data_IF_430784290599
#
_entry.id   IF_430784290599
#
_cell.length_a   1.000
_cell.length_b   1.000
_cell.length_c   1.000
_cell.angle_alpha   90.00
_cell.angle_beta   90.00
_cell.angle_gamma   90.00
#
_symmetry.space_group_name_H-M   'P 1'
#
loop_
_entity.id
_entity.type
_entity.pdbx_description
1 polymer ?
#
# COMPACT_ATOMS: atom_id res chain seq x y z
N UNK A 1 -1.09 22.67 59.97
CA UNK A 1 -1.07 21.54 59.22
C UNK A 1 -1.85 21.04 57.87
N UNK A 2 -1.32 21.55 56.94
CA UNK A 2 -1.65 21.26 55.87
C UNK A 2 -1.07 19.70 55.05
N UNK A 3 -2.36 19.31 54.41
CA UNK A 3 -1.39 18.02 53.63
C UNK A 3 -2.60 18.28 51.99
N UNK A 4 -2.05 18.72 51.67
CA UNK A 4 -2.43 19.01 50.32
C UNK A 4 -2.78 17.30 49.56
N UNK A 5 -4.02 16.96 49.15
CA UNK A 5 -4.47 15.66 48.41
C UNK A 5 -4.05 16.49 46.82
N UNK A 6 -2.83 16.04 46.09
CA UNK A 6 -2.40 16.34 45.20
C UNK A 6 -2.73 15.17 44.45
N UNK A 7 -3.10 16.00 43.12
CA UNK A 7 -2.84 14.19 42.03
C UNK A 7 -3.54 13.52 41.63
N UNK A 8 -5.01 13.31 41.54
CA UNK A 8 -5.34 12.05 40.51
C UNK A 8 -5.35 12.54 38.95
N UNK A 9 -3.73 12.66 38.13
CA UNK A 9 -3.90 12.78 36.70
C UNK A 9 -3.81 11.46 36.62
N UNK A 10 -4.66 10.91 35.95
CA UNK A 10 -4.40 9.33 35.20
C UNK A 10 -5.08 9.54 34.30
N UNK A 11 -4.51 10.36 33.45
CA UNK A 11 -4.56 10.64 31.84
C UNK A 11 -3.81 9.40 31.55
N UNK A 12 -4.86 8.63 31.18
CA UNK A 12 -4.67 7.16 30.58
C UNK A 12 -4.06 7.73 29.00
N UNK A 13 -2.91 6.03 28.71
CA UNK A 13 -2.69 6.47 27.61
C UNK A 13 -3.18 6.70 26.41
N UNK A 14 -3.74 8.01 25.78
CA UNK A 14 -4.17 8.06 24.55
C UNK A 14 -2.94 7.99 23.59
N UNK A 15 -2.51 6.52 23.37
CA UNK A 15 -1.93 5.88 22.54
C UNK A 15 -2.59 4.96 21.23
N UNK A 16 -4.04 5.82 20.42
CA UNK A 16 -4.25 4.41 19.59
C UNK A 16 -4.58 4.98 18.22
N UNK A 17 -4.13 6.31 18.00
CA UNK A 17 -4.71 6.94 15.94
C UNK A 17 -2.68 6.96 15.54
N UNK A 18 -1.91 7.78 16.35
CA UNK A 18 -0.55 7.63 15.65
C UNK A 18 0.11 6.49 15.70
N UNK A 19 -0.12 5.67 16.62
CA UNK A 19 0.57 3.76 16.50
C UNK A 19 -0.11 3.42 15.32
N UNK A 20 -1.31 3.38 15.12
CA UNK A 20 -2.36 2.14 14.78
C UNK A 20 -2.06 3.28 13.17
N UNK A 21 -1.62 4.75 12.84
CA UNK A 21 -1.53 5.07 11.17
C UNK A 21 0.07 4.76 11.11
N UNK A 22 0.89 4.73 12.29
CA UNK A 22 2.48 4.41 11.53
C UNK A 22 2.44 2.74 11.57
N UNK A 23 1.71 1.92 12.08
CA UNK A 23 1.59 0.19 11.62
C UNK A 23 1.27 0.63 9.76
N UNK A 24 -0.20 1.05 9.68
CA UNK A 24 -0.80 1.08 8.13
C UNK A 24 0.56 1.40 7.43
N UNK A 25 1.05 2.27 7.56
CA UNK A 25 2.19 3.16 6.82
C UNK A 25 3.15 2.09 6.87
N UNK A 26 3.69 1.65 7.63
CA UNK A 26 4.87 1.07 7.72
C UNK A 26 4.62 -0.31 6.93
N UNK A 27 3.29 -1.34 7.20
CA UNK A 27 2.49 -2.02 6.52
C UNK A 27 2.41 -1.72 5.05
N UNK A 28 2.32 -0.55 4.27
CA UNK A 28 2.36 0.38 3.33
C UNK A 28 3.68 0.16 2.72
N UNK A 29 4.72 0.70 3.67
CA UNK A 29 6.13 0.85 3.15
C UNK A 29 6.93 -0.65 2.98
N UNK A 30 6.51 -1.95 3.51
CA UNK A 30 7.09 -3.01 3.71
C UNK A 30 5.86 -4.45 2.09
N UNK A 31 5.12 -3.41 2.32
CA UNK A 31 3.92 -4.07 1.22
C UNK A 31 4.12 -3.72 -0.21
N UNK A 32 4.21 -2.98 -0.83
CA UNK A 32 4.80 -2.06 -1.92
C UNK A 32 6.01 -3.05 -2.57
N UNK A 33 7.29 -3.22 -2.05
CA UNK A 33 8.86 -3.92 -2.18
C UNK A 33 7.68 -5.17 -2.46
N UNK A 34 7.56 -5.84 -2.01
CA UNK A 34 7.23 -7.42 -1.72
C UNK A 34 6.22 -7.61 -2.97
N UNK A 35 5.05 -6.79 -3.25
CA UNK A 35 4.22 -7.25 -4.48
C UNK A 35 5.07 -6.79 -5.37
N UNK A 36 5.97 -6.27 -5.79
CA UNK A 36 6.97 -6.33 -7.11
C UNK A 36 7.59 -6.78 -7.44
N UNK A 37 8.39 -7.69 -5.91
CA UNK A 37 9.00 -9.12 -5.97
C UNK A 37 8.31 -10.10 -6.61
N UNK A 38 6.76 -10.46 -5.84
CA UNK A 38 5.67 -11.03 -6.37
C UNK A 38 5.88 -11.07 -7.85
N UNK A 39 5.43 -9.64 -8.43
CA UNK A 39 5.10 -9.76 -9.68
C UNK A 39 6.16 -10.13 -10.61
N UNK A 40 7.60 -9.82 -10.02
CA UNK A 40 8.74 -9.72 -11.14
C UNK A 40 9.39 -11.51 -10.69
N UNK A 41 8.51 -12.13 -10.23
CA UNK A 41 8.84 -13.82 -10.30
C UNK A 41 8.19 -14.08 -11.40
N UNK A 42 8.90 -15.14 -11.40
CA UNK A 42 7.67 -16.51 -12.62
C UNK A 42 6.94 -16.96 -12.32
N UNK A 43 6.44 -17.19 -11.22
CA UNK A 43 4.98 -17.47 -10.31
C UNK A 43 3.35 -16.59 -10.95
N UNK A 44 3.40 -17.12 -12.00
CA UNK A 44 1.95 -16.46 -12.63
C UNK A 44 1.25 -16.22 -11.93
N UNK A 45 0.97 -17.57 -10.69
CA UNK A 45 -0.11 -17.53 -10.07
C UNK A 45 -0.05 -16.80 -8.59
N UNK A 46 1.49 -15.63 -8.46
CA UNK A 46 1.14 -14.79 -7.92
C UNK A 46 0.76 -13.33 -8.36
N UNK A 47 0.81 -13.02 -9.41
CA UNK A 47 0.88 -12.14 -10.34
C UNK A 47 -1.11 -11.07 -10.09
N UNK A 48 -1.78 -12.13 -10.32
CA UNK A 48 -3.09 -11.60 -10.28
C UNK A 48 -3.37 -11.16 -8.53
N UNK A 49 -2.94 -12.11 -7.74
CA UNK A 49 -3.42 -11.42 -6.33
C UNK A 49 -2.52 -10.38 -5.88
N UNK A 50 -1.36 -10.45 -6.66
CA UNK A 50 -0.45 -9.06 -6.39
C UNK A 50 -0.83 -7.84 -6.86
N UNK A 51 -1.35 -7.92 -8.14
CA UNK A 51 -1.90 -6.67 -9.09
C UNK A 51 -3.10 -5.86 -8.19
N UNK A 52 -4.36 -7.01 -7.57
CA UNK A 52 -4.97 -6.74 -6.97
C UNK A 52 -4.50 -5.75 -5.65
N UNK A 53 -3.84 -6.32 -4.60
CA UNK A 53 -3.69 -5.64 -3.83
C UNK A 53 -2.99 -4.19 -4.18
N UNK A 54 -1.73 -4.08 -5.15
CA UNK A 54 -1.83 -3.16 -5.52
C UNK A 54 -2.53 -2.40 -5.81
N UNK A 55 -3.22 -2.32 -6.99
CA UNK A 55 -4.83 -1.99 -7.43
C UNK A 55 -5.25 -1.39 -5.74
N UNK A 56 -5.77 -1.71 -5.13
CA UNK A 56 -6.58 -1.86 -3.86
C UNK A 56 -5.43 -0.48 -2.83
N UNK A 57 -4.54 -0.54 -3.11
CA UNK A 57 -3.50 0.65 -2.30
C UNK A 57 -3.48 1.77 -2.81
N UNK A 58 -2.99 1.77 -4.50
CA UNK A 58 -3.29 2.39 -5.34
C UNK A 58 -4.88 3.43 -5.35
N UNK A 59 -5.53 2.89 -4.84
CA UNK A 59 -7.16 3.40 -4.56
C UNK A 59 -7.37 3.93 -3.61
N UNK A 60 -6.82 3.18 -2.69
CA UNK A 60 -6.90 4.30 -1.13
C UNK A 60 -5.96 5.19 -1.04
N UNK A 61 -4.97 4.99 -1.30
CA UNK A 61 -4.25 6.07 -1.10
C UNK A 61 -4.00 7.63 -1.88
N UNK A 62 -4.38 8.37 -1.39
CA UNK A 62 -4.00 10.08 -1.75
C UNK A 62 -2.92 10.34 -2.49
N UNK A 63 -1.72 9.70 -2.17
CA UNK A 63 -0.48 9.78 -2.37
C UNK A 63 -0.04 8.86 -3.62
N UNK A 64 -1.33 8.19 -4.04
CA UNK A 64 -0.84 7.44 -5.24
C UNK A 64 0.44 7.52 -6.33
N UNK A 65 0.40 9.06 -6.74
CA UNK A 65 1.49 9.63 -7.69
C UNK A 65 2.65 9.28 -6.99
N UNK A 66 3.07 9.46 -5.41
CA UNK A 66 4.32 9.77 -5.30
C UNK A 66 4.98 8.43 -5.17
N UNK A 67 3.58 7.35 -4.75
CA UNK A 67 3.95 5.59 -4.52
C UNK A 67 4.32 5.20 -5.81
N UNK A 68 3.80 6.03 -7.00
CA UNK A 68 4.26 5.14 -8.10
C UNK A 68 5.05 6.21 -9.08
N UNK A 69 6.06 7.03 -8.47
CA UNK A 69 7.00 7.30 -8.92
C UNK A 69 8.48 7.16 -8.07
N UNK A 70 7.98 6.59 -6.51
CA UNK A 70 9.19 5.85 -5.99
C UNK A 70 8.93 4.81 -5.88
N UNK A 71 8.16 3.99 -6.51
CA UNK A 71 8.93 2.47 -7.01
C UNK A 71 8.50 1.67 -8.41
N UNK A 72 8.39 3.11 -9.42
CA UNK A 72 8.33 2.97 -10.55
C UNK A 72 7.25 2.01 -11.46
N UNK A 73 6.02 2.14 -10.75
CA UNK A 73 4.59 1.05 -11.00
C UNK A 73 4.14 1.17 -12.58
N UNK A 74 5.00 2.81 -13.22
CA UNK A 74 4.43 2.24 -14.47
C UNK A 74 4.73 1.57 -15.57
N UNK A 75 6.65 1.64 -15.63
CA UNK A 75 7.14 0.63 -16.84
C UNK A 75 6.71 -1.05 -16.06
N UNK A 76 6.76 -0.90 -14.56
CA UNK A 76 6.38 -2.65 -14.07
C UNK A 76 4.79 -2.73 -15.01
N UNK A 77 3.70 -2.11 -14.95
CA UNK A 77 2.54 -1.97 -15.41
C UNK A 77 2.50 -2.34 -17.05
N UNK A 78 3.45 -1.96 -17.60
CA UNK A 78 3.36 -1.46 -19.06
C UNK A 78 4.09 -3.52 -19.57
N UNK A 79 4.81 -3.92 -18.99
CA UNK A 79 5.10 -5.31 -19.12
C UNK A 79 4.08 -6.54 -18.99
N UNK A 80 2.84 -6.44 -18.37
CA UNK A 80 1.18 -6.75 -17.98
C UNK A 80 0.74 -6.38 -19.33
N UNK A 81 0.73 -5.01 -19.69
CA UNK A 81 -0.02 -4.48 -20.80
C UNK A 81 0.21 -4.91 -22.14
N UNK A 82 1.72 -5.15 -22.23
CA UNK A 82 1.77 -5.34 -23.65
C UNK A 82 1.61 -6.91 -23.88
N UNK A 83 0.91 -7.68 -23.03
CA UNK A 83 0.35 -8.66 -23.24
C UNK A 83 -1.14 -8.47 -23.65
N UNK A 84 -1.00 -9.38 -25.09
CA UNK A 84 -2.64 -9.06 -25.71
C UNK A 84 -3.53 -10.37 -25.61
N UNK A 85 -2.85 -11.06 -24.71
CA UNK A 85 -4.02 -12.18 -23.66
C UNK A 85 -4.84 -11.12 -22.73
N UNK A 86 -6.28 -11.00 -23.35
CA UNK A 86 -7.07 -10.28 -22.22
C UNK A 86 -7.09 -10.86 -20.54
N UNK A 87 -6.03 -11.29 -20.32
CA UNK A 87 -6.39 -12.31 -18.95
C UNK A 87 -6.46 -11.03 -18.27
N UNK A 88 -6.64 -11.60 -16.46
CA UNK A 88 -6.88 -10.88 -15.25
C UNK A 88 -5.82 -9.90 -15.06
N UNK A 89 -4.31 -10.24 -15.40
CA UNK A 89 -3.44 -9.59 -15.48
C UNK A 89 -3.23 -7.87 -16.11
N UNK A 90 -3.72 -8.31 -17.43
CA UNK A 90 -3.91 -6.85 -18.90
C UNK A 90 -5.00 -6.30 -17.85
N UNK A 91 -6.27 -6.67 -17.35
CA UNK A 91 -7.23 -5.92 -17.36
C UNK A 91 -7.00 -5.30 -15.88
N UNK A 92 -5.94 -6.03 -14.54
CA UNK A 92 -5.87 -5.02 -13.82
C UNK A 92 -4.61 -4.35 -14.01
N UNK A 93 -4.02 -4.63 -14.51
CA UNK A 93 -2.41 -3.50 -14.95
C UNK A 93 -2.57 -2.43 -15.87
N UNK A 94 -3.83 -2.40 -17.02
CA UNK A 94 -4.18 -1.43 -17.35
C UNK A 94 -5.43 -0.53 -16.58
N UNK A 95 -6.17 -0.96 -15.52
CA UNK A 95 -7.07 -0.33 -14.77
C UNK A 95 -6.28 0.60 -13.65
N UNK A 96 -4.77 0.03 -13.23
CA UNK A 96 -3.54 0.45 -12.18
C UNK A 96 -3.02 1.33 -12.95
N UNK A 97 -2.86 1.50 -14.56
CA UNK A 97 -2.40 2.47 -15.18
C UNK A 97 -3.30 3.68 -15.32
N UNK A 98 -4.60 3.91 -15.33
CA UNK A 98 -5.69 4.67 -15.71
C UNK A 98 -6.16 5.01 -13.93
N UNK A 99 -5.75 4.87 -13.29
CA UNK A 99 -5.92 5.08 -11.75
C UNK A 99 -4.68 6.05 -11.12
N UNK A 100 -3.90 5.82 -11.85
CA UNK A 100 -2.37 6.72 -11.56
C UNK A 100 -2.27 7.82 -12.51
N UNK A 101 -2.69 7.78 -13.74
CA UNK A 101 -2.66 8.44 -14.44
C UNK A 101 -1.81 8.44 -15.41
#
# INVERSE_FOLDING_TARGET
MEAALDGLGSSKPRGTVSQLQAVMQQSTITIIPRLIQDLESDKTNLHVPALRELLNIVVDNQNSKDLTLKYKLIPLMNKFSENIEKNDEFVLSTTIQHVIG
#
